data_IF_936791352519
#
_entry.id   IF_936791352519
#
_cell.length_a   1.000
_cell.length_b   1.000
_cell.length_c   1.000
_cell.angle_alpha   90.00
_cell.angle_beta   90.00
_cell.angle_gamma   90.00
#
_symmetry.space_group_name_H-M   'P 1'
#
loop_
_entity.id
_entity.type
_entity.pdbx_description
1 polymer ?
#
# COMPACT_ATOMS: atom_id res chain seq x y z
N UNK A 1 3.61 2.40 -29.63
CA UNK A 1 2.59 2.39 -28.23
C UNK A 1 2.22 3.98 -28.50
N UNK A 2 0.79 4.00 -28.65
CA UNK A 2 0.52 4.97 -28.59
C UNK A 2 0.37 6.06 -27.35
N UNK A 3 0.41 7.54 -26.97
CA UNK A 3 0.78 8.20 -26.06
C UNK A 3 -0.73 8.28 -25.11
N UNK A 4 -1.60 7.93 -26.01
CA UNK A 4 -3.26 7.79 -25.27
C UNK A 4 -2.93 6.68 -24.09
N UNK A 5 -2.67 5.28 -24.78
CA UNK A 5 -2.79 4.57 -23.88
C UNK A 5 -1.75 4.28 -22.82
N UNK A 6 -0.55 4.87 -22.63
CA UNK A 6 0.22 5.54 -21.70
C UNK A 6 -0.58 6.09 -20.45
N UNK A 7 -1.18 7.25 -21.38
CA UNK A 7 -2.06 8.07 -20.46
C UNK A 7 -3.31 7.38 -19.26
N UNK A 8 -4.00 6.54 -20.32
CA UNK A 8 -5.09 5.82 -19.83
C UNK A 8 -4.63 4.68 -18.65
N UNK A 9 -3.48 3.94 -18.91
CA UNK A 9 -2.65 3.22 -18.04
C UNK A 9 -2.13 3.63 -16.73
N UNK A 10 -1.65 4.91 -17.24
CA UNK A 10 -0.95 5.84 -15.70
C UNK A 10 -2.24 6.77 -14.91
N UNK A 11 -3.40 6.64 -15.52
CA UNK A 11 -5.12 6.86 -14.45
C UNK A 11 -5.46 5.76 -14.13
N UNK A 12 -5.54 4.67 -14.22
CA UNK A 12 -5.96 3.55 -13.97
C UNK A 12 -4.98 3.13 -12.51
N UNK A 13 -3.50 2.86 -12.89
CA UNK A 13 -2.50 2.51 -11.83
C UNK A 13 -2.64 3.71 -10.96
N UNK A 14 -3.07 5.01 -10.85
CA UNK A 14 -3.08 5.82 -9.44
C UNK A 14 -4.48 5.43 -8.76
N UNK A 15 -5.62 4.73 -9.48
CA UNK A 15 -6.62 4.14 -8.89
C UNK A 15 -6.31 3.12 -8.02
N UNK A 16 -5.37 2.60 -8.53
CA UNK A 16 -5.02 1.17 -7.57
C UNK A 16 -3.67 1.34 -6.18
N UNK A 17 -3.10 2.43 -6.66
CA UNK A 17 -2.02 2.55 -5.46
C UNK A 17 -2.59 3.20 -4.01
N UNK A 18 -2.74 2.82 -2.95
CA UNK A 18 -2.88 3.45 -1.71
C UNK A 18 -1.90 5.02 -1.69
N UNK A 19 -2.49 5.63 -1.21
CA UNK A 19 -1.94 6.97 -1.18
C UNK A 19 -2.95 8.02 -0.08
N UNK A 20 -2.34 8.95 0.25
CA UNK A 20 -3.51 10.11 1.29
C UNK A 20 -4.32 10.13 0.03
N UNK A 21 -5.56 10.34 0.19
CA UNK A 21 -7.22 10.68 -0.09
C UNK A 21 -7.99 11.38 0.77
N UNK A 22 -7.74 12.83 0.45
CA UNK A 22 -9.03 13.88 1.34
C UNK A 22 -10.56 13.13 0.95
N UNK A 23 -10.58 13.11 -0.41
CA UNK A 23 -12.00 11.95 -0.36
C UNK A 23 -12.58 10.68 0.45
N UNK A 24 -11.43 9.94 0.58
CA UNK A 24 -12.02 8.96 1.15
C UNK A 24 -10.88 8.58 2.37
N UNK A 25 -11.79 8.39 3.74
CA UNK A 25 -11.21 8.66 4.66
C UNK A 25 -10.68 7.23 5.36
N UNK A 26 -11.18 6.17 4.42
CA UNK A 26 -10.50 4.80 4.98
C UNK A 26 -9.47 4.46 4.02
N UNK A 27 -9.04 5.09 2.98
CA UNK A 27 -7.91 4.84 2.22
C UNK A 27 -6.95 6.11 3.08
N UNK A 28 -7.14 7.41 3.36
CA UNK A 28 -6.34 7.90 4.07
C UNK A 28 -6.07 7.62 5.36
N UNK A 29 -7.23 6.82 6.04
CA UNK A 29 -6.21 6.02 7.74
C UNK A 29 -5.39 4.96 7.04
N UNK A 30 -5.96 3.90 6.57
CA UNK A 30 -4.87 3.04 5.88
C UNK A 30 -3.74 3.58 5.39
N UNK A 31 -3.74 4.21 5.06
CA UNK A 31 -2.52 5.05 4.45
C UNK A 31 -1.56 5.62 5.37
N UNK A 32 -1.86 6.24 6.59
CA UNK A 32 -1.54 7.25 7.30
C UNK A 32 -1.05 5.98 8.56
N UNK A 33 -1.55 4.75 8.73
CA UNK A 33 -1.26 3.72 9.78
C UNK A 33 -0.02 2.93 8.93
N UNK A 34 0.04 2.97 7.20
CA UNK A 34 1.39 2.51 7.26
C UNK A 34 2.41 3.31 7.07
N UNK A 35 2.51 4.42 6.80
CA UNK A 35 3.19 6.13 7.31
C UNK A 35 3.58 5.68 8.73
N UNK A 36 2.86 5.92 9.80
CA UNK A 36 3.49 5.64 11.01
C UNK A 36 4.47 4.21 11.32
N UNK A 37 4.18 3.22 10.49
CA UNK A 37 4.79 2.19 10.70
C UNK A 37 6.40 2.06 10.15
N UNK A 38 5.97 2.76 8.98
CA UNK A 38 7.23 3.28 8.38
C UNK A 38 8.41 3.88 9.09
N UNK A 39 7.72 4.97 9.31
CA UNK A 39 8.77 6.05 10.14
C UNK A 39 9.08 5.24 11.71
N UNK A 40 8.44 4.38 12.23
CA UNK A 40 8.63 3.81 12.92
C UNK A 40 10.29 2.87 12.92
N UNK A 41 9.87 2.09 12.17
CA UNK A 41 10.76 1.62 11.49
C UNK A 41 12.14 2.53 10.93
N UNK A 42 11.82 3.21 10.71
CA UNK A 42 12.94 4.11 10.11
C UNK A 42 13.63 4.76 11.64
N UNK A 43 13.13 5.68 12.64
CA UNK A 43 13.28 5.28 13.61
C UNK A 43 14.44 4.81 14.48
N UNK A 44 13.95 3.43 14.64
CA UNK A 44 14.16 2.12 15.57
C UNK A 44 15.86 2.36 14.35
N UNK A 45 15.95 2.02 13.65
CA UNK A 45 17.31 2.10 13.07
C UNK A 45 18.13 3.52 12.55
N UNK A 46 17.54 4.33 12.46
CA UNK A 46 18.02 5.46 12.63
C UNK A 46 18.74 5.66 13.87
N UNK A 47 18.20 5.36 15.64
CA UNK A 47 18.69 5.34 16.44
C UNK A 47 19.67 4.59 16.60
N UNK A 48 20.19 3.11 16.49
CA UNK A 48 21.70 2.63 16.77
C UNK A 48 22.53 2.95 15.38
N UNK A 49 21.79 3.80 14.53
CA UNK A 49 23.23 4.05 13.05
C UNK A 49 24.44 4.44 13.71
N UNK A 50 24.41 5.16 14.45
CA UNK A 50 25.58 5.88 15.14
C UNK A 50 26.15 6.90 14.06
N UNK A 51 27.12 7.25 14.06
CA UNK A 51 27.91 7.98 13.03
C UNK A 51 28.38 6.87 11.65
N UNK A 52 27.34 6.21 11.34
CA UNK A 52 27.57 5.59 10.06
C UNK A 52 26.94 6.80 8.73
N UNK A 53 27.53 7.38 7.48
CA UNK A 53 27.01 7.99 6.49
C UNK A 53 26.37 7.10 5.72
N UNK A 54 26.08 5.99 5.46
CA UNK A 54 25.19 5.14 4.65
C UNK A 54 23.71 4.67 6.01
N UNK A 55 23.82 5.20 7.05
CA UNK A 55 23.10 5.21 7.92
C UNK A 55 21.75 5.31 7.81
N UNK A 56 21.52 6.47 7.22
CA UNK A 56 20.15 7.41 6.83
C UNK A 56 19.51 6.37 5.66
N UNK A 57 20.25 6.13 4.45
CA UNK A 57 19.88 4.89 3.81
C UNK A 57 19.07 3.88 3.72
N UNK A 58 19.76 3.02 5.00
CA UNK A 58 19.66 1.63 4.98
C UNK A 58 18.40 1.77 6.50
N UNK A 59 18.16 2.89 7.01
CA UNK A 59 17.13 3.40 7.92
C UNK A 59 15.54 3.25 6.86
N UNK A 60 16.10 3.97 5.58
CA UNK A 60 15.29 4.21 4.66
C UNK A 60 14.60 3.19 4.32
N UNK A 61 15.21 2.55 3.93
CA UNK A 61 15.55 0.95 3.03
C UNK A 61 14.59 -0.09 4.01
N UNK A 62 14.87 -0.25 5.09
CA UNK A 62 14.10 -0.45 6.44
C UNK A 62 12.99 -0.35 6.70
N UNK A 63 12.30 1.28 6.06
CA UNK A 63 11.22 1.93 6.67
C UNK A 63 10.52 1.23 5.50
N UNK A 64 10.91 1.53 4.49
CA UNK A 64 9.89 1.00 3.12
C UNK A 64 9.89 -0.35 3.15
N UNK A 65 10.71 -1.29 3.34
CA UNK A 65 10.93 -3.02 3.47
C UNK A 65 9.73 -3.12 4.59
N UNK A 66 9.42 -2.51 5.36
CA UNK A 66 8.37 -2.76 6.73
C UNK A 66 7.06 -2.67 6.47
N UNK A 67 6.57 -1.74 5.09
CA UNK A 67 4.80 -1.37 4.62
C UNK A 67 5.04 -1.92 3.24
N UNK A 68 6.09 -2.54 2.65
CA UNK A 68 6.17 -2.81 1.37
C UNK A 68 4.77 -3.99 0.99
N UNK A 69 4.39 -4.89 1.89
CA UNK A 69 3.55 -5.64 1.76
C UNK A 69 2.32 -4.99 2.06
N UNK A 70 1.69 -4.20 2.93
CA UNK A 70 0.69 -2.84 3.44
C UNK A 70 0.19 -2.61 1.93
N UNK A 71 1.23 -2.01 1.42
CA UNK A 71 1.21 -1.05 -0.27
C UNK A 71 0.27 -2.44 -1.17
N UNK A 72 1.34 -3.36 -1.31
CA UNK A 72 1.00 -4.41 -1.90
C UNK A 72 -0.57 -5.09 -2.07
N UNK A 73 -1.01 -5.40 -0.51
CA UNK A 73 -2.44 -5.80 0.13
C UNK A 73 -3.47 -4.61 -0.55
N UNK A 74 -3.09 -3.54 -0.09
CA UNK A 74 -4.09 -2.57 -0.06
C UNK A 74 -4.29 -2.15 -1.41
N UNK A 75 -3.17 -2.66 -2.86
CA UNK A 75 -3.57 -2.33 -4.02
C UNK A 75 -4.07 -3.71 -4.90
N UNK A 76 -3.98 -5.11 -3.96
CA UNK A 76 -4.78 -5.71 -4.47
C UNK A 76 -6.27 -6.13 -4.09
N UNK A 77 -6.64 -4.93 -3.14
CA UNK A 77 -8.10 -4.91 -2.59
C UNK A 77 -8.54 -4.22 -3.58
N UNK A 78 -7.78 -2.31 -4.16
CA UNK A 78 -8.01 -2.05 -4.81
C UNK A 78 -8.87 -2.43 -6.44
N UNK A 79 -8.02 -3.47 -6.48
CA UNK A 79 -8.04 -4.54 -8.30
C UNK A 79 -9.25 -5.41 -7.74
N UNK A 80 -9.55 -5.72 -6.35
CA UNK A 80 -10.85 -6.69 -6.41
C UNK A 80 -12.22 -6.11 -6.53
N UNK A 81 -11.78 -5.00 -5.77
CA UNK A 81 -13.18 -3.60 -5.58
C UNK A 81 -13.52 -3.02 -6.72
N UNK A 82 -12.79 -3.18 -8.18
CA UNK A 82 -12.75 -2.33 -9.15
C UNK A 82 -13.76 -2.92 -10.19
N UNK A 83 -14.91 -2.47 -10.20
CA UNK A 83 -16.11 -2.68 -11.08
C UNK A 83 -15.98 -2.99 -12.45
N UNK A 84 -14.96 -2.02 -13.09
CA UNK A 84 -14.63 -1.78 -14.53
C UNK A 84 -13.89 -2.94 -14.82
N UNK A 85 -13.50 -3.78 -14.14
CA UNK A 85 -12.51 -4.89 -14.34
C UNK A 85 -13.25 -6.24 -14.19
N UNK A 86 -14.75 -6.32 -13.99
CA UNK A 86 -15.66 -7.01 -13.99
C UNK A 86 -15.32 -8.66 -13.74
N UNK A 87 -14.67 -8.38 -12.47
CA UNK A 87 -13.87 -9.41 -12.06
C UNK A 87 -15.07 -10.83 -12.07
N UNK A 88 -15.13 -12.05 -11.76
CA UNK A 88 -15.92 -12.34 -11.03
C UNK A 88 -15.65 -12.89 -9.41
N UNK A 89 -17.09 -13.54 -8.56
CA UNK A 89 -16.87 -13.89 -7.16
C UNK A 89 -15.19 -14.21 -7.18
N UNK A 90 -14.79 -15.23 -7.28
CA UNK A 90 -14.27 -16.06 -7.28
C UNK A 90 -12.58 -15.84 -7.27
N UNK A 91 -12.60 -15.25 -8.08
CA UNK A 91 -11.61 -13.64 -8.68
C UNK A 91 -11.47 -13.04 -7.63
N UNK A 92 -12.63 -12.08 -7.12
CA UNK A 92 -12.08 -11.24 -5.85
C UNK A 92 -12.05 -11.95 -4.43
N UNK A 93 -12.48 -12.98 -4.18
CA UNK A 93 -12.16 -13.62 -2.90
C UNK A 93 -10.57 -14.17 -3.39
N UNK A 94 -10.32 -14.44 -3.66
CA UNK A 94 -9.20 -14.84 -4.40
C UNK A 94 -7.88 -14.00 -4.14
N UNK A 95 -8.23 -12.94 -5.17
CA UNK A 95 -7.69 -11.25 -4.80
C UNK A 95 -7.56 -10.74 -3.33
N UNK A 96 -8.80 -10.80 -2.31
CA UNK A 96 -9.01 -10.60 -1.19
C UNK A 96 -8.20 -11.69 -0.05
N UNK A 97 -7.99 -13.04 0.01
CA UNK A 97 -7.44 -13.93 0.43
C UNK A 97 -5.97 -13.39 0.24
N UNK A 98 -4.74 -13.24 -1.18
CA UNK A 98 -3.91 -12.88 -1.12
C UNK A 98 -3.40 -11.22 -0.54
N UNK A 99 -4.23 -10.71 -1.08
CA UNK A 99 -3.85 -9.28 0.33
C UNK A 99 -4.01 -9.92 1.39
N UNK A 100 -4.98 -10.39 2.22
CA UNK A 100 -5.28 -10.56 3.98
C UNK A 100 -3.58 -11.11 4.06
N UNK A 101 -2.77 -12.23 2.94
CA UNK A 101 -1.94 -13.37 3.41
C UNK A 101 -0.80 -11.84 3.27
N UNK A 102 -0.47 -10.81 2.81
CA UNK A 102 0.03 -10.02 2.75
C UNK A 102 0.34 -9.04 3.91
N UNK A 103 -0.86 -8.64 4.17
CA UNK A 103 -1.15 -7.66 5.13
C UNK A 103 -2.46 -7.31 6.12
N UNK A 104 -2.89 -8.30 6.87
CA UNK A 104 -4.27 -8.50 7.22
C UNK A 104 -5.09 -7.19 7.64
N UNK A 105 -3.93 -6.25 8.61
CA UNK A 105 -4.48 -5.44 9.29
C UNK A 105 -4.90 -4.02 7.87
N UNK A 106 -4.21 -4.15 6.93
CA UNK A 106 -4.16 -3.02 5.96
C UNK A 106 -5.58 -2.90 5.30
N UNK A 107 -6.02 -4.07 5.01
CA UNK A 107 -7.37 -4.88 4.88
C UNK A 107 -8.16 -4.57 5.52
N UNK A 108 -8.49 -4.88 6.60
CA UNK A 108 -9.37 -4.32 7.96
C UNK A 108 -9.83 -2.76 7.94
N UNK A 109 -8.50 -2.42 7.59
CA UNK A 109 -8.26 -0.52 7.71
C UNK A 109 -9.42 -0.15 6.53
N UNK A 110 -9.02 -1.04 5.03
CA UNK A 110 -9.55 -0.21 3.94
C UNK A 110 -11.09 -0.98 4.57
N UNK A 111 -11.49 -2.09 4.67
CA UNK A 111 -12.58 -2.54 4.79
C UNK A 111 -13.36 -2.00 6.17
N UNK A 112 -12.89 -1.22 6.84
CA UNK A 112 -13.65 -0.37 7.99
C UNK A 112 -13.88 -1.21 8.98
N UNK A 113 -13.16 -2.62 9.09
CA UNK A 113 -13.39 -3.74 9.60
C UNK A 113 -12.02 -3.06 11.44
N UNK A 114 -12.93 -2.08 12.41
CA UNK A 114 -11.71 -1.46 13.11
C UNK A 114 -12.27 -2.15 14.70
#
# INVERSE_FOLDING_TARGET
MSNDTVRTARASAKDFALGYDPGDSLRTRAFGVLVDRAAEAYGINMHYAGDDPDAAREAMEAGLASVSRGFAAAALEAVAQNETLALSLDQKLHLGELAGELDLETVEFLRGAC
#
